data_IF_831042591824
#
_entry.id   IF_831042591824
#
_cell.length_a   1.000
_cell.length_b   1.000
_cell.length_c   1.000
_cell.angle_alpha   90.00
_cell.angle_beta   90.00
_cell.angle_gamma   90.00
#
_symmetry.space_group_name_H-M   'P 1'
#
loop_
_entity.id
_entity.type
_entity.pdbx_description
1 polymer ?
#
# COMPACT_ATOMS: atom_id res chain seq x y z
N UNK A 1 3.51 -36.67 23.28
CA UNK A 1 2.59 -36.26 23.09
C UNK A 1 2.38 -35.91 21.16
N UNK A 2 1.47 -36.71 20.80
CA UNK A 2 1.17 -36.67 19.13
C UNK A 2 -0.06 -35.55 19.25
N UNK A 3 0.79 -34.54 18.05
CA UNK A 3 -0.07 -33.90 17.38
C UNK A 3 -1.12 -33.80 16.11
N UNK A 4 -1.58 -33.15 15.82
CA UNK A 4 -2.09 -33.35 14.09
C UNK A 4 -2.30 -31.68 13.73
N UNK A 5 -1.37 -31.52 12.64
CA UNK A 5 -1.03 -30.25 11.99
C UNK A 5 -1.58 -30.24 10.95
N UNK A 6 -2.65 -29.46 10.00
CA UNK A 6 -2.73 -29.56 8.80
C UNK A 6 -1.56 -28.49 8.51
N UNK A 7 -0.95 -29.02 6.56
CA UNK A 7 -0.01 -28.19 6.23
C UNK A 7 -0.77 -27.83 4.99
N UNK A 8 -0.39 -26.21 4.87
CA UNK A 8 -1.13 -25.79 3.53
C UNK A 8 0.14 -24.63 3.05
N UNK A 9 0.29 -24.60 2.15
CA UNK A 9 1.15 -23.65 0.84
C UNK A 9 1.38 -22.74 1.76
N UNK A 10 2.57 -22.21 1.70
CA UNK A 10 3.23 -20.69 2.31
C UNK A 10 2.36 -19.48 1.91
N UNK A 11 1.78 -18.65 2.46
CA UNK A 11 1.62 -17.36 2.60
C UNK A 11 2.55 -16.18 2.09
N UNK A 12 2.56 -15.31 1.08
CA UNK A 12 3.78 -14.92 0.84
C UNK A 12 2.91 -13.29 1.21
N UNK A 13 3.77 -12.16 1.95
CA UNK A 13 2.88 -11.13 2.22
C UNK A 13 3.59 -10.07 0.47
N UNK A 14 4.48 -10.59 0.17
CA UNK A 14 4.94 -10.14 -1.38
C UNK A 14 5.39 -11.05 -1.86
N UNK A 15 4.34 -11.62 -3.37
CA UNK A 15 4.35 -12.45 -3.79
C UNK A 15 5.95 -12.48 -5.05
N UNK A 16 6.27 -13.66 -4.85
CA UNK A 16 7.38 -13.72 -6.33
C UNK A 16 6.93 -14.38 -7.83
N UNK A 17 5.62 -14.77 -7.52
CA UNK A 17 5.24 -14.69 -9.16
C UNK A 17 3.56 -14.52 -8.87
N UNK A 18 3.38 -13.15 -10.20
CA UNK A 18 2.17 -12.70 -10.22
C UNK A 18 1.21 -13.80 -11.05
N UNK A 19 1.06 -15.12 -10.35
CA UNK A 19 0.18 -15.99 -11.32
C UNK A 19 0.12 -15.60 -12.91
N UNK A 20 1.39 -15.45 -13.83
CA UNK A 20 0.53 -16.03 -15.13
C UNK A 20 -0.10 -14.27 -15.50
N UNK A 21 -0.80 -13.50 -14.40
CA UNK A 21 -1.90 -12.14 -14.88
C UNK A 21 -1.13 -10.61 -14.81
N UNK A 22 -1.97 -9.69 -15.50
CA UNK A 22 -2.04 -8.35 -15.13
C UNK A 22 -1.88 -8.09 -13.52
N UNK A 23 -0.51 -7.46 -13.33
CA UNK A 23 -0.80 -6.70 -12.24
C UNK A 23 -2.05 -5.64 -11.63
N UNK A 24 -2.48 -6.05 -10.13
CA UNK A 24 -3.55 -5.19 -9.95
C UNK A 24 -3.02 -3.69 -9.84
N UNK A 25 -3.41 -2.86 -10.41
CA UNK A 25 -3.58 -1.19 -10.26
C UNK A 25 -4.54 -0.16 -9.92
N UNK A 26 -4.55 0.69 -9.12
CA UNK A 26 -6.13 1.69 -9.00
C UNK A 26 -5.21 3.13 -8.93
N UNK A 27 -5.80 4.00 -9.49
CA UNK A 27 -4.99 5.19 -10.01
C UNK A 27 -6.79 6.27 -9.68
N UNK A 28 -5.79 7.09 -8.62
CA UNK A 28 -6.65 8.11 -8.08
C UNK A 28 -6.46 9.67 -8.22
N UNK A 29 -6.84 10.77 -9.25
CA UNK A 29 -6.27 11.85 -9.17
C UNK A 29 -4.41 12.07 -9.71
N UNK A 30 -4.32 10.60 -10.15
CA UNK A 30 -3.06 10.96 -10.62
C UNK A 30 -2.32 10.15 -9.80
N UNK A 31 -2.61 9.87 -8.36
CA UNK A 31 -1.71 8.87 -7.74
C UNK A 31 -1.88 7.12 -8.37
N UNK A 32 -0.88 6.48 -7.98
CA UNK A 32 -0.86 4.90 -9.17
C UNK A 32 -0.54 3.93 -7.98
N UNK A 33 -1.54 3.37 -7.84
CA UNK A 33 -1.12 2.23 -6.70
C UNK A 33 -1.51 0.96 -7.05
N UNK A 34 -0.50 0.19 -6.48
CA UNK A 34 0.10 -1.19 -7.16
C UNK A 34 0.42 -2.15 -5.78
N UNK A 35 0.22 -3.64 -5.83
CA UNK A 35 0.38 -4.16 -4.59
C UNK A 35 2.10 -4.56 -5.08
N UNK A 36 2.66 -4.41 -3.86
CA UNK A 36 4.60 -4.59 -3.97
C UNK A 36 4.52 -5.92 -4.19
N UNK A 37 5.28 -6.40 -5.20
CA UNK A 37 5.58 -7.71 -5.45
C UNK A 37 7.14 -7.96 -5.80
N UNK A 38 8.15 -9.27 -5.77
CA UNK A 38 9.60 -8.75 -6.03
C UNK A 38 9.56 -8.60 -7.91
N UNK A 39 8.68 -8.88 -8.36
CA UNK A 39 8.92 -8.53 -9.95
C UNK A 39 8.91 -6.86 -10.03
N UNK A 40 7.93 -6.59 -9.44
CA UNK A 40 8.12 -4.68 -9.04
C UNK A 40 9.40 -4.38 -8.46
N UNK A 41 10.03 -5.48 -7.60
CA UNK A 41 11.15 -4.56 -7.24
C UNK A 41 12.35 -4.71 -7.71
N UNK A 42 12.17 -5.81 -9.01
CA UNK A 42 13.20 -6.29 -9.29
C UNK A 42 13.35 -5.14 -10.75
N UNK A 43 12.03 -4.56 -11.31
CA UNK A 43 12.32 -3.78 -12.48
C UNK A 43 12.40 -2.26 -11.76
N UNK A 44 11.87 -1.69 -10.59
CA UNK A 44 12.16 -0.66 -10.62
C UNK A 44 13.75 -0.44 -9.80
N UNK A 45 14.58 -1.32 -9.20
CA UNK A 45 15.82 -1.57 -9.10
C UNK A 45 15.59 -0.98 -6.94
N UNK A 46 16.53 -1.88 -6.49
CA UNK A 46 16.25 -1.90 -5.00
C UNK A 46 16.94 -0.85 -4.70
N UNK A 47 17.51 0.38 -5.07
CA UNK A 47 17.87 1.89 -4.74
C UNK A 47 17.06 2.58 -4.52
N UNK A 48 15.83 2.61 -5.29
CA UNK A 48 14.61 3.43 -5.86
C UNK A 48 13.68 3.64 -4.69
N UNK A 49 13.45 1.87 -4.27
CA UNK A 49 12.50 1.44 -3.61
C UNK A 49 12.57 2.06 -2.05
N UNK A 50 14.08 2.08 -1.75
CA UNK A 50 14.03 2.72 0.02
C UNK A 50 14.10 1.34 0.80
N UNK A 51 15.45 1.41 1.66
CA UNK A 51 15.13 0.43 2.20
C UNK A 51 13.92 -0.08 3.54
N UNK A 52 13.34 1.08 4.02
CA UNK A 52 12.25 0.48 4.53
C UNK A 52 11.25 -0.35 4.04
N UNK A 53 10.99 0.01 3.11
CA UNK A 53 9.95 -0.69 1.82
C UNK A 53 10.31 -2.61 1.62
N UNK A 54 11.95 -2.19 1.65
CA UNK A 54 12.55 -3.25 1.32
C UNK A 54 12.81 -4.46 2.15
N UNK A 55 12.90 -3.80 3.67
CA UNK A 55 13.08 -4.68 4.80
C UNK A 55 11.93 -5.30 5.09
N UNK A 56 10.64 -4.06 4.87
CA UNK A 56 9.51 -5.06 4.75
C UNK A 56 9.06 -6.06 3.96
N UNK A 57 9.52 -6.12 2.97
CA UNK A 57 9.60 -6.94 1.83
C UNK A 57 9.60 -8.47 1.95
N UNK A 58 11.19 -7.94 2.74
CA UNK A 58 12.08 -9.27 2.67
C UNK A 58 12.09 -10.29 4.42
N UNK A 59 11.49 -9.24 5.44
CA UNK A 59 11.37 -9.48 6.65
C UNK A 59 10.22 -10.02 7.25
N UNK A 60 9.06 -9.08 6.61
CA UNK A 60 7.51 -9.10 7.26
C UNK A 60 6.78 -10.47 6.43
N UNK A 61 6.06 -10.99 7.42
CA UNK A 61 5.10 -12.02 6.90
C UNK A 61 3.56 -11.28 7.07
N UNK A 62 2.73 -12.35 6.16
CA UNK A 62 0.93 -12.05 6.56
C UNK A 62 0.51 -12.51 7.66
N UNK A 63 -0.07 -11.07 8.11
CA UNK A 63 -1.02 -11.29 9.45
C UNK A 63 -2.08 -12.09 9.26
N UNK A 64 -2.89 -11.89 7.99
CA UNK A 64 -4.04 -12.40 7.51
C UNK A 64 -3.88 -12.81 6.34
N UNK A 65 -5.15 -13.59 5.97
CA UNK A 65 -4.74 -14.14 4.28
C UNK A 65 -5.26 -12.89 3.49
N UNK A 66 -4.61 -12.86 2.05
CA UNK A 66 -4.58 -12.03 1.59
C UNK A 66 -4.49 -10.23 1.82
N UNK A 67 -3.52 -10.03 2.50
CA UNK A 67 -3.37 -9.26 3.23
C UNK A 67 -1.87 -9.01 2.03
N UNK A 68 -1.56 -7.90 1.36
CA UNK A 68 -0.98 -6.37 0.77
C UNK A 68 -0.01 -5.62 0.82
N UNK A 69 0.89 -5.21 0.54
CA UNK A 69 1.67 -4.20 0.68
C UNK A 69 0.98 -3.32 -0.23
N UNK A 70 0.08 -2.40 -0.26
CA UNK A 70 -0.29 -1.27 -0.93
C UNK A 70 0.90 -0.09 -0.94
N UNK A 71 1.36 0.44 -2.35
CA UNK A 71 2.49 0.99 -2.45
C UNK A 71 1.71 2.39 -3.95
N UNK A 72 1.94 3.65 -3.40
CA UNK A 72 1.91 4.41 -4.62
C UNK A 72 3.55 4.49 -5.17
N UNK A 73 3.27 4.18 -6.44
CA UNK A 73 4.29 3.52 -7.39
C UNK A 73 4.79 4.85 -7.84
N UNK A 74 3.86 5.79 -8.57
CA UNK A 74 4.09 7.00 -8.76
C UNK A 74 2.71 8.10 -9.01
N UNK A 75 2.98 9.73 -9.36
CA UNK A 75 2.24 10.26 -9.74
C UNK A 75 2.09 11.08 -10.41
N UNK A 76 1.10 10.86 -11.90
CA UNK A 76 0.65 11.30 -12.87
C UNK A 76 0.82 12.80 -12.57
N UNK A 77 1.60 13.76 -12.56
CA UNK A 77 1.08 15.26 -12.32
C UNK A 77 0.27 16.35 -12.84
N UNK A 78 -0.56 16.38 -12.12
CA UNK A 78 -2.08 17.04 -12.65
C UNK A 78 -1.89 18.01 -11.54
N UNK A 79 -2.85 19.47 -12.26
CA UNK A 79 -3.47 20.07 -10.96
C UNK A 79 -4.12 19.73 -9.78
N UNK A 80 -4.76 18.54 -9.86
CA UNK A 80 -5.68 18.09 -8.60
C UNK A 80 -4.34 17.99 -7.70
N UNK A 81 -2.73 17.15 -7.89
CA UNK A 81 -1.98 16.76 -7.15
C UNK A 81 -1.16 17.16 -7.13
N UNK A 82 -0.70 18.84 -7.16
CA UNK A 82 0.16 19.56 -6.85
C UNK A 82 0.51 19.62 -5.89
N UNK A 83 1.67 19.41 -5.37
CA UNK A 83 2.90 19.50 -4.26
C UNK A 83 2.94 17.52 -3.94
N UNK A 84 2.19 16.98 -4.77
CA UNK A 84 2.79 15.22 -4.32
C UNK A 84 3.66 14.55 -5.60
N UNK A 85 3.67 15.20 -6.93
CA UNK A 85 4.28 14.66 -8.42
C UNK A 85 5.43 13.64 -7.58
N UNK A 86 6.63 14.19 -6.67
CA UNK A 86 8.20 13.84 -6.60
C UNK A 86 7.81 12.36 -5.50
N UNK A 87 6.03 12.17 -5.61
CA UNK A 87 6.39 11.53 -4.71
C UNK A 87 6.09 9.74 -4.70
N UNK A 88 7.22 8.99 -4.84
CA UNK A 88 7.36 7.42 -5.14
C UNK A 88 7.45 6.23 -4.47
N UNK A 89 7.38 4.68 -4.60
CA UNK A 89 7.66 3.83 -3.77
C UNK A 89 7.50 4.09 -2.37
N UNK A 90 6.24 4.69 -2.26
CA UNK A 90 5.54 4.64 -0.62
C UNK A 90 4.42 3.88 -0.13
N UNK A 91 4.46 3.76 0.40
CA UNK A 91 3.42 2.46 1.44
C UNK A 91 2.64 3.53 2.07
N UNK A 92 0.94 2.50 1.34
CA UNK A 92 -0.03 3.33 1.85
C UNK A 92 -0.52 2.94 3.02
N UNK A 93 -1.04 3.36 4.36
CA UNK A 93 -0.71 2.75 5.25
C UNK A 93 -2.80 2.79 5.57
N UNK A 94 -3.04 3.97 5.49
CA UNK A 94 -4.60 4.39 5.55
C UNK A 94 -5.10 5.26 4.58
N UNK A 95 -6.23 4.77 4.78
CA UNK A 95 -7.71 5.91 3.57
C UNK A 95 -8.34 6.38 4.23
N UNK A 96 -8.64 7.85 4.81
CA UNK A 96 -9.53 7.88 6.05
C UNK A 96 -9.62 7.40 7.19
N UNK A 97 -7.97 7.34 7.62
CA UNK A 97 -8.02 6.37 8.90
C UNK A 97 -8.49 5.28 8.96
N UNK A 98 -9.02 4.71 7.66
CA UNK A 98 -8.88 3.29 8.41
C UNK A 98 -7.68 2.47 7.30
N UNK A 99 -7.58 1.32 7.93
CA UNK A 99 -6.58 0.57 7.90
C UNK A 99 -6.24 -0.15 6.77
N UNK A 100 -5.46 0.25 5.27
CA UNK A 100 -5.76 -0.88 4.36
C UNK A 100 -5.20 -2.25 4.30
N UNK A 101 -5.56 -3.11 4.07
CA UNK A 101 -5.66 -4.70 4.39
C UNK A 101 -4.54 -5.38 2.58
N UNK A 102 -5.46 -5.01 1.59
CA UNK A 102 -5.05 -5.02 0.20
C UNK A 102 -5.80 -4.14 -0.90
N UNK A 103 -5.21 -4.20 -1.89
CA UNK A 103 -5.53 -2.84 -3.46
C UNK A 103 -6.97 -3.29 -3.55
N UNK A 104 -7.80 -4.07 -3.36
CA UNK A 104 -8.87 -4.05 -3.40
C UNK A 104 -9.85 -3.39 -2.04
N UNK A 105 -9.28 -3.92 -1.14
CA UNK A 105 -9.76 -3.33 0.29
C UNK A 105 -9.60 -1.24 -0.21
N UNK A 106 -8.55 -1.18 -0.52
CA UNK A 106 -8.61 0.45 -0.60
C UNK A 106 -9.55 0.79 -2.14
N UNK A 107 -9.83 -0.05 -2.82
CA UNK A 107 -10.64 0.65 -4.56
C UNK A 107 -11.67 0.51 -3.78
N UNK A 108 -12.13 -0.71 -3.00
CA UNK A 108 -13.60 -0.31 -2.26
C UNK A 108 -14.08 0.98 -1.40
N UNK A 109 -12.82 1.56 -0.40
CA UNK A 109 -12.99 2.50 0.24
C UNK A 109 -12.97 3.80 -0.76
N UNK A 110 -12.46 3.72 -1.50
CA UNK A 110 -12.30 5.22 -2.39
C UNK A 110 -13.88 5.29 -3.42
N UNK A 111 -14.35 3.74 -3.43
CA UNK A 111 -15.73 4.12 -3.99
C UNK A 111 -16.83 4.08 -3.08
N UNK A 112 -17.14 4.14 -2.25
CA UNK A 112 -17.62 4.19 -1.07
C UNK A 112 -17.63 5.43 -0.35
N UNK A 113 -16.26 5.98 -0.44
CA UNK A 113 -16.11 7.06 0.42
C UNK A 113 -17.18 8.47 0.14
N UNK A 114 -17.95 9.08 0.91
CA UNK A 114 -18.39 9.90 0.71
C UNK A 114 -17.99 11.26 1.27
N UNK A 115 -17.07 11.06 2.05
CA UNK A 115 -16.59 12.31 2.81
C UNK A 115 -15.83 13.98 1.51
N UNK A 116 -15.84 14.88 1.66
CA UNK A 116 -15.13 15.96 0.95
C UNK A 116 -13.78 15.48 0.37
N UNK A 117 -12.92 14.98 1.22
CA UNK A 117 -11.44 15.00 1.40
C UNK A 117 -11.39 13.26 1.03
N UNK A 118 -10.40 12.93 0.44
CA UNK A 118 -9.49 11.75 0.09
C UNK A 118 -8.18 12.03 1.04
N UNK A 119 -8.13 11.28 1.93
CA UNK A 119 -6.83 11.82 2.74
C UNK A 119 -6.26 9.86 2.97
N UNK A 120 -4.91 9.88 1.99
CA UNK A 120 -3.86 8.86 1.61
C UNK A 120 -2.90 9.33 3.32
N UNK A 121 -2.43 8.12 4.29
CA UNK A 121 -2.04 7.98 5.33
C UNK A 121 -0.69 7.25 4.72
N UNK A 122 0.95 7.34 4.57
CA UNK A 122 1.66 6.64 4.27
C UNK A 122 2.57 6.54 5.15
N UNK A 123 3.44 6.06 4.76
CA UNK A 123 4.94 5.93 5.25
C UNK A 123 5.17 6.95 6.09
N UNK A 124 5.97 6.81 7.22
CA UNK A 124 6.63 8.68 7.84
C UNK A 124 5.90 9.21 7.90
N UNK A 125 4.48 9.15 7.92
CA UNK A 125 3.38 10.22 9.02
C UNK A 125 3.27 11.34 7.44
N UNK A 126 3.47 10.97 6.56
CA UNK A 126 3.25 11.67 5.38
C UNK A 126 1.72 11.67 5.02
N UNK A 127 1.43 13.05 4.80
CA UNK A 127 -0.11 12.99 4.02
C UNK A 127 -0.50 13.24 2.50
N UNK A 128 -1.11 12.97 1.79
CA UNK A 128 -1.58 13.18 0.84
C UNK A 128 -3.12 13.60 0.89
N UNK A 129 -3.94 14.63 0.91
CA UNK A 129 -5.71 15.54 0.92
C UNK A 129 -5.80 16.14 -0.20
N UNK A 130 -6.73 14.95 -1.24
CA UNK A 130 -7.22 15.64 -2.43
C UNK A 130 -8.23 16.01 -2.17
N UNK A 131 -8.80 16.76 -2.89
CA UNK A 131 -11.01 17.23 -3.12
C UNK A 131 -11.40 16.24 -3.68
N UNK A 132 -12.59 15.05 -3.85
CA UNK A 132 -13.02 14.13 -4.05
C UNK A 132 -13.54 14.53 -5.21
N UNK A 133 -14.29 16.07 -5.50
CA UNK A 133 -15.10 16.27 -6.76
C UNK A 133 -14.09 16.96 -7.45
N UNK A 134 -13.40 17.67 -7.40
CA UNK A 134 -12.17 17.23 -8.30
C UNK A 134 -10.93 16.26 -8.54
N UNK A 135 -10.84 15.52 -8.06
CA UNK A 135 -10.43 14.40 -8.37
C UNK A 135 -11.12 13.32 -9.02
N UNK A 136 -12.69 13.00 -8.83
CA UNK A 136 -13.26 12.14 -9.97
C UNK A 136 -13.38 13.06 -11.61
N UNK A 137 -13.61 14.91 -11.34
CA UNK A 137 -14.01 15.46 -12.72
C UNK A 137 -12.63 15.39 -13.69
N UNK A 138 -11.54 15.31 -13.11
CA UNK A 138 -10.16 15.33 -13.45
C UNK A 138 -9.70 14.33 -13.95
N UNK A 139 -10.19 12.63 -13.52
CA UNK A 139 -9.73 11.45 -13.80
C UNK A 139 -9.58 11.40 -15.03
N UNK A 140 -10.48 11.31 -15.77
CA UNK A 140 -10.42 10.86 -17.45
C UNK A 140 -10.12 11.87 -17.79
N UNK A 141 -9.57 13.09 -17.76
CA UNK A 141 -8.51 14.05 -18.12
C UNK A 141 -7.26 13.53 -18.18
N UNK A 142 -6.58 12.99 -16.80
CA UNK A 142 -5.55 12.09 -16.88
C UNK A 142 -5.30 11.25 -17.74
N UNK A 143 -6.19 10.30 -17.56
CA UNK A 143 -6.01 8.70 -18.19
C UNK A 143 -5.53 9.23 -19.56
N UNK A 144 -6.04 10.31 -20.04
CA UNK A 144 -6.36 10.75 -21.62
C UNK A 144 -4.71 11.18 -21.76
N UNK A 145 -4.73 12.15 -21.26
CA UNK A 145 -3.20 13.10 -21.46
C UNK A 145 -2.44 11.74 -21.36
N UNK A 146 -2.23 10.99 -20.35
CA UNK A 146 -1.26 9.99 -20.16
C UNK A 146 -1.31 8.48 -21.21
N UNK A 147 -2.60 8.51 -22.05
CA UNK A 147 -2.58 7.56 -22.64
C UNK A 147 -2.69 6.05 -22.29
N UNK A 148 -3.55 6.23 -20.93
CA UNK A 148 -3.96 5.02 -19.67
C UNK A 148 -5.34 4.37 -20.51
N UNK A 149 -5.43 3.26 -20.54
CA UNK A 149 -6.94 3.12 -20.69
C UNK A 149 -8.02 2.94 -19.80
N UNK A 150 -7.24 2.74 -18.58
CA UNK A 150 -8.57 2.83 -17.27
C UNK A 150 -7.91 3.19 -16.31
N UNK A 151 -8.42 3.46 -15.33
CA UNK A 151 -8.38 4.23 -13.87
C UNK A 151 -8.15 2.59 -12.74
N UNK A 152 -8.55 1.58 -13.59
CA UNK A 152 -8.20 0.59 -12.77
C UNK A 152 -8.17 -0.77 -13.20
N UNK A 153 -7.53 -1.61 -13.02
CA UNK A 153 -7.51 -3.29 -13.43
C UNK A 153 -8.70 -4.23 -13.63
N UNK A 154 -8.70 -5.11 -14.71
CA UNK A 154 -10.23 -5.85 -14.74
C UNK A 154 -10.75 -6.41 -13.44
N UNK A 155 -9.85 -6.60 -12.20
CA UNK A 155 -10.07 -7.63 -11.19
C UNK A 155 -10.02 -7.14 -10.06
N UNK A 156 -10.06 -5.49 -10.07
CA UNK A 156 -10.73 -4.54 -9.34
C UNK A 156 -12.45 -3.86 -9.54
N UNK A 157 -13.04 -4.64 -10.64
CA UNK A 157 -14.70 -4.62 -11.17
C UNK A 157 -15.58 -5.37 -10.70
N UNK A 158 -14.70 -6.37 -9.63
CA UNK A 158 -15.43 -7.28 -8.94
C UNK A 158 -15.72 -6.65 -7.21
N UNK A 159 -17.10 -6.97 -6.99
CA UNK A 159 -17.69 -6.62 -5.88
C UNK A 159 -16.66 -7.11 -4.59
N UNK A 160 -16.38 -6.13 -3.87
CA UNK A 160 -15.00 -6.39 -2.24
C UNK A 160 -16.15 -7.41 -1.65
N UNK A 161 -15.44 -8.37 -1.42
CA UNK A 161 -16.15 -9.31 -0.14
C UNK A 161 -14.94 -9.18 1.33
N UNK A 162 -15.67 -8.84 1.93
CA UNK A 162 -15.18 -9.36 3.54
C UNK A 162 -15.05 -10.39 3.88
N UNK A 163 -13.71 -10.89 3.94
CA UNK A 163 -13.65 -12.35 4.93
C UNK A 163 -13.93 -12.25 6.18
N UNK A 164 -14.92 -12.79 6.66
CA UNK A 164 -15.45 -12.42 8.61
C UNK A 164 -14.53 -12.82 9.25
N UNK A 165 -13.23 -13.19 8.97
CA UNK A 165 -12.63 -13.80 9.88
C UNK A 165 -11.46 -13.54 10.44
N UNK A 166 -11.56 -12.36 9.99
CA UNK A 166 -9.77 -11.45 10.22
C UNK A 166 -9.73 -10.17 11.31
N UNK A 167 -11.12 -10.04 12.00
CA UNK A 167 -11.23 -8.69 12.79
C UNK A 167 -10.43 -9.52 13.81
N UNK A 168 -9.95 -10.71 14.52
CA UNK A 168 -9.79 -10.56 15.82
C UNK A 168 -8.11 -10.33 16.08
N UNK A 169 -7.71 -10.10 15.41
CA UNK A 169 -6.15 -9.96 15.69
C UNK A 169 -5.56 -8.28 15.31
N UNK A 170 -6.67 -7.07 15.31
CA UNK A 170 -6.31 -5.79 15.23
C UNK A 170 -6.28 -5.22 16.36
N UNK A 171 -6.39 -5.77 17.88
CA UNK A 171 -6.72 -5.42 18.74
C UNK A 171 -5.73 -5.41 19.39
N UNK A 172 -4.32 -6.45 19.15
CA UNK A 172 -3.23 -6.58 19.96
C UNK A 172 -2.10 -5.81 19.13
N UNK A 173 -1.53 -4.30 19.87
CA UNK A 173 -0.53 -3.75 20.13
C UNK A 173 0.83 -4.73 20.18
N UNK A 174 1.28 -5.35 19.25
CA UNK A 174 1.98 -5.84 18.93
C UNK A 174 3.23 -4.70 18.49
N UNK A 175 4.06 -4.29 20.11
CA UNK A 175 4.89 -3.52 19.63
C UNK A 175 6.26 -3.31 18.78
N UNK A 176 6.47 -1.77 18.41
CA UNK A 176 7.18 -1.53 17.46
C UNK A 176 8.41 -2.31 17.40
N UNK A 177 8.49 -2.73 15.68
CA UNK A 177 9.79 -3.18 15.14
C UNK A 177 11.23 -2.28 15.70
N UNK A 178 11.86 -3.32 16.03
CA UNK A 178 13.16 -2.25 16.27
C UNK A 178 13.87 -1.36 15.54
N UNK A 179 13.67 -1.12 14.87
CA UNK A 179 13.89 0.12 13.99
C UNK A 179 12.91 1.52 14.57
N UNK A 180 12.78 1.73 15.64
CA UNK A 180 12.42 3.04 15.73
C UNK A 180 14.31 3.79 16.08
N UNK A 181 14.27 4.85 15.37
CA UNK A 181 15.45 5.58 15.53
C UNK A 181 14.62 6.91 16.09
N UNK A 182 14.96 6.52 17.60
CA UNK A 182 14.96 7.66 18.37
C UNK A 182 15.12 7.26 20.21
N UNK A 183 16.08 7.08 20.41
CA UNK A 183 16.63 7.01 21.92
C UNK A 183 18.21 6.92 22.23
N UNK A 184 19.01 7.55 21.25
CA UNK A 184 20.51 7.53 21.75
C UNK A 184 20.38 8.26 23.22
N UNK A 185 19.93 8.03 24.09
CA UNK A 185 20.85 8.31 25.43
C UNK A 185 22.27 9.01 25.53
N UNK A 186 22.31 10.09 25.92
CA UNK A 186 23.86 10.40 26.12
C UNK A 186 24.47 10.19 27.04
N UNK A 187 24.43 9.08 27.78
CA UNK A 187 25.22 7.99 28.57
C UNK A 187 25.92 7.15 27.87
N UNK A 188 26.29 6.95 26.97
CA UNK A 188 27.49 5.77 26.09
C UNK A 188 29.02 5.86 26.32
N UNK A 189 29.30 7.23 26.50
CA UNK A 189 30.69 7.29 25.41
C UNK A 189 31.93 7.20 27.11
N UNK A 190 31.78 6.15 27.07
CA UNK A 190 32.99 5.68 27.98
C UNK A 190 33.61 4.54 28.16
N UNK A 191 34.12 4.13 26.84
CA UNK A 191 34.91 2.39 26.46
C UNK A 191 36.16 3.12 25.26
N UNK A 192 37.16 2.71 25.87
CA UNK A 192 38.44 2.81 24.97
C UNK A 192 38.96 4.21 24.08
#
# INVERSE_FOLDING_TARGET
MKVQVALNPRVHLVPYHIDGGQPSYLIIAGLVFTPLSEPLIEEECEESIGLKLLAKARYSLARFKEEQIVILSQVLANEVNIGYEDMSNQQVLKFNGTRIKNIRHLAHLVACCQDKYLVFEFEDNYLAVLEREAAMATSSRILKDYGIPSERSDDLLEPYVESLGDNQAIEQDFGESPVSNLEIGFDGLLWA
#
